data_IF_997902948037
#
_entry.id   IF_997902948037
#
_cell.length_a   1.000
_cell.length_b   1.000
_cell.length_c   1.000
_cell.angle_alpha   90.00
_cell.angle_beta   90.00
_cell.angle_gamma   90.00
#
_symmetry.space_group_name_H-M   'P 1'
#
loop_
_entity.id
_entity.type
_entity.pdbx_description
1 polymer ?
#
# COMPACT_ATOMS: atom_id res chain seq x y z
N UNK A 1 -12.45 16.51 12.76
CA UNK A 1 -12.96 15.70 14.11
C UNK A 1 -12.77 16.26 14.76
N UNK A 2 -13.79 16.22 16.07
CA UNK A 2 -13.80 16.85 17.44
C UNK A 2 -12.88 16.32 18.28
N UNK A 3 -12.35 16.93 18.96
CA UNK A 3 -11.40 16.84 20.64
C UNK A 3 -12.42 16.23 21.35
N UNK A 4 -14.24 16.27 21.55
CA UNK A 4 -14.66 15.00 22.68
C UNK A 4 -14.49 13.44 21.84
N UNK A 5 -14.40 13.82 20.32
CA UNK A 5 -14.48 12.35 19.83
C UNK A 5 -13.16 11.23 20.44
N UNK A 6 -12.19 12.09 20.49
CA UNK A 6 -10.58 11.78 20.76
C UNK A 6 -10.83 11.64 22.35
N UNK A 7 -10.84 12.39 23.17
CA UNK A 7 -11.13 12.45 24.50
C UNK A 7 -11.58 10.79 24.88
N UNK A 8 -13.00 10.54 24.28
CA UNK A 8 -13.66 9.22 24.40
C UNK A 8 -12.84 8.15 23.84
N UNK A 9 -11.71 8.25 23.11
CA UNK A 9 -11.06 7.08 22.60
C UNK A 9 -9.76 7.03 23.69
N UNK A 10 -9.57 7.98 24.29
CA UNK A 10 -8.14 7.72 25.13
C UNK A 10 -8.85 7.73 26.01
N UNK A 11 -10.12 7.53 27.23
CA UNK A 11 -10.41 7.26 28.04
C UNK A 11 -10.43 5.72 27.94
N UNK A 12 -11.23 5.41 27.01
CA UNK A 12 -11.29 4.17 26.62
C UNK A 12 -9.52 3.16 26.63
N UNK A 13 -8.60 3.86 26.51
CA UNK A 13 -7.18 3.57 26.44
C UNK A 13 -6.52 3.11 27.52
N UNK A 14 -7.48 4.36 28.70
CA UNK A 14 -6.93 4.45 29.76
C UNK A 14 -5.94 5.90 29.93
N UNK A 15 -5.98 6.18 29.44
CA UNK A 15 -5.41 7.69 28.63
C UNK A 15 -5.85 8.62 29.44
N UNK A 16 -5.32 9.83 30.59
CA UNK A 16 -5.81 10.52 31.38
C UNK A 16 -4.70 12.07 30.68
N UNK A 17 -5.83 13.20 30.78
CA UNK A 17 -5.52 14.41 30.03
C UNK A 17 -6.05 14.70 28.88
N UNK A 18 -6.02 16.13 28.90
CA UNK A 18 -7.42 16.50 27.23
C UNK A 18 -6.74 16.55 25.96
N UNK A 19 -6.91 16.07 25.00
CA UNK A 19 -6.69 16.00 24.01
C UNK A 19 -6.28 17.58 23.36
N UNK A 20 -4.40 17.89 22.95
CA UNK A 20 -3.68 18.82 22.88
C UNK A 20 -3.75 18.45 21.11
N UNK A 21 -3.84 19.75 20.59
CA UNK A 21 -4.02 19.89 18.88
C UNK A 21 -2.15 20.34 18.68
N UNK A 22 -1.50 19.47 18.01
CA UNK A 22 0.00 19.77 17.46
C UNK A 22 -0.16 20.07 15.69
N UNK A 23 -0.06 20.78 14.88
CA UNK A 23 -0.32 21.02 13.88
C UNK A 23 -2.18 20.10 13.38
N UNK A 24 -1.62 19.33 12.71
CA UNK A 24 -2.61 18.51 11.90
C UNK A 24 -2.66 17.08 13.41
N UNK A 25 -2.55 17.33 13.89
CA UNK A 25 -2.41 15.61 14.57
C UNK A 25 -3.22 16.52 16.38
N UNK A 26 -4.01 15.87 16.78
CA UNK A 26 -4.47 15.65 17.97
C UNK A 26 -3.70 14.60 18.44
N UNK A 27 -3.00 14.83 20.10
CA UNK A 27 -2.44 13.99 21.04
C UNK A 27 -2.97 13.81 22.69
N UNK A 28 -2.90 12.82 23.02
CA UNK A 28 -3.29 12.52 24.57
C UNK A 28 -2.62 11.57 25.18
N UNK A 29 -2.33 11.74 26.03
CA UNK A 29 -0.94 10.76 27.05
C UNK A 29 0.21 11.79 26.71
N UNK A 30 1.52 10.96 26.66
CA UNK A 30 2.71 11.54 27.33
C UNK A 30 2.99 12.19 28.59
N UNK A 31 3.93 11.90 29.33
CA UNK A 31 4.63 12.60 30.48
C UNK A 31 5.39 13.52 29.69
N UNK A 32 5.37 14.87 30.83
CA UNK A 32 6.22 16.35 30.62
C UNK A 32 7.93 15.59 30.10
N UNK A 33 8.26 14.66 30.00
CA UNK A 33 8.87 14.36 29.63
C UNK A 33 9.32 13.37 28.25
N UNK A 34 8.54 13.42 27.60
CA UNK A 34 8.22 12.53 26.46
C UNK A 34 7.82 11.02 26.35
N UNK A 35 7.81 10.11 27.85
CA UNK A 35 7.66 9.05 28.34
C UNK A 35 6.04 9.03 28.21
N UNK A 36 5.97 7.52 28.05
CA UNK A 36 4.79 6.58 28.23
C UNK A 36 3.55 6.71 27.32
N UNK A 37 2.25 6.43 27.65
CA UNK A 37 1.28 5.66 26.53
C UNK A 37 1.45 7.51 25.45
N UNK A 38 1.27 7.10 24.36
CA UNK A 38 0.55 8.30 23.56
C UNK A 38 -0.18 7.41 22.31
N UNK A 39 -1.41 8.69 22.37
CA UNK A 39 -2.05 8.16 21.15
C UNK A 39 -2.31 9.69 20.40
N UNK A 40 -1.97 9.25 19.29
CA UNK A 40 -2.53 10.41 18.13
C UNK A 40 -3.24 9.81 17.13
N UNK A 41 -4.53 11.05 16.66
CA UNK A 41 -5.09 11.08 15.48
C UNK A 41 -5.53 12.29 14.60
N UNK A 42 -5.78 12.12 13.68
CA UNK A 42 -5.27 13.24 12.42
C UNK A 42 -7.13 13.62 12.34
N UNK A 43 -6.55 15.40 12.70
CA UNK A 43 -7.57 16.28 12.68
C UNK A 43 -8.46 15.97 11.49
N UNK A 44 -8.45 15.62 10.23
CA UNK A 44 -9.39 15.35 9.28
C UNK A 44 -9.71 14.38 9.16
N UNK A 45 -11.19 13.90 8.84
CA UNK A 45 -11.53 12.78 8.61
C UNK A 45 -10.97 11.89 7.94
N UNK A 46 -10.64 10.47 7.43
CA UNK A 46 -11.34 9.97 8.89
C UNK A 46 -11.18 9.85 9.89
N UNK A 47 -10.14 10.38 10.42
CA UNK A 47 -9.39 10.43 11.52
C UNK A 47 -8.24 9.02 12.13
N UNK A 48 -7.74 9.08 11.27
CA UNK A 48 -6.76 7.65 11.62
C UNK A 48 -5.88 7.87 12.82
N UNK A 49 -6.28 7.11 13.76
CA UNK A 49 -5.43 6.87 14.91
C UNK A 49 -4.44 5.83 15.00
N UNK A 50 -3.36 6.09 16.34
CA UNK A 50 -2.08 4.91 16.06
C UNK A 50 -2.62 5.56 18.03
N UNK A 51 -2.18 4.35 18.73
CA UNK A 51 -1.94 4.11 19.99
C UNK A 51 -1.16 3.57 20.02
N UNK A 52 0.31 3.36 21.06
CA UNK A 52 1.52 3.40 21.55
C UNK A 52 1.43 3.41 23.41
N UNK A 53 1.31 1.91 23.70
CA UNK A 53 1.83 2.12 25.62
C UNK A 53 3.15 2.51 25.73
N UNK A 54 3.98 2.17 24.99
CA UNK A 54 5.46 1.72 25.09
C UNK A 54 6.24 2.79 23.90
N UNK A 55 6.71 3.90 24.29
CA UNK A 55 7.06 4.45 22.94
C UNK A 55 7.76 3.37 22.12
N UNK A 56 8.33 3.77 20.94
CA UNK A 56 9.21 2.69 20.05
C UNK A 56 10.75 3.65 20.39
N UNK A 57 10.98 3.64 21.52
CA UNK A 57 12.50 3.91 22.23
C UNK A 57 12.69 3.22 23.01
N UNK A 58 13.45 1.90 23.13
CA UNK A 58 14.26 1.21 24.23
C UNK A 58 15.08 2.11 24.89
N UNK A 59 14.98 1.83 26.35
CA UNK A 59 16.66 2.04 26.56
C UNK A 59 17.30 2.41 25.83
N UNK A 60 18.49 3.30 25.62
CA UNK A 60 19.41 3.63 24.29
C UNK A 60 20.04 2.31 23.95
N UNK A 61 20.35 2.71 22.50
CA UNK A 61 21.53 1.49 22.11
C UNK A 61 22.10 0.71 23.19
N UNK A 62 22.73 -0.13 23.65
CA UNK A 62 23.11 -0.79 24.59
C UNK A 62 24.71 -0.75 24.27
N UNK A 63 24.89 0.28 23.34
CA UNK A 63 26.07 0.17 22.60
C UNK A 63 26.91 1.00 23.83
N UNK A 64 28.21 0.21 24.38
CA UNK A 64 28.86 1.09 25.05
C UNK A 64 29.48 2.47 24.17
N UNK A 65 29.49 3.18 25.09
CA UNK A 65 29.78 5.22 24.65
C UNK A 65 31.26 4.43 24.66
N UNK A 66 31.41 4.89 22.92
CA UNK A 66 33.32 4.73 22.46
C UNK A 66 33.39 3.08 22.10
N UNK A 67 32.61 2.48 21.62
CA UNK A 67 32.93 1.30 20.85
C UNK A 67 31.77 1.05 19.70
N UNK A 68 32.57 0.37 18.56
CA UNK A 68 31.87 0.22 17.62
C UNK A 68 30.81 -0.80 17.21
N UNK A 69 30.67 -1.86 18.64
CA UNK A 69 29.83 -2.41 19.04
C UNK A 69 29.01 -2.80 20.34
N UNK A 70 27.74 -2.66 19.68
CA UNK A 70 26.53 -3.19 20.83
C UNK A 70 26.62 -4.35 21.23
N UNK A 71 27.39 -5.09 22.53
CA UNK A 71 27.26 -6.11 22.65
C UNK A 71 27.27 -7.26 21.58
N UNK A 72 27.64 -8.77 21.90
CA UNK A 72 27.49 -9.68 20.75
C UNK A 72 26.73 -9.44 20.48
N UNK A 73 25.79 -9.14 18.98
CA UNK A 73 24.36 -9.32 18.43
C UNK A 73 23.52 -10.69 18.41
N UNK A 74 23.15 -10.52 19.38
CA UNK A 74 22.13 -11.44 18.94
C UNK A 74 20.75 -10.93 18.26
N UNK A 75 21.15 -11.19 17.14
CA UNK A 75 19.85 -11.27 16.24
C UNK A 75 18.56 -11.79 17.09
N UNK A 76 17.27 -11.20 16.91
CA UNK A 76 16.44 -12.09 17.37
C UNK A 76 15.68 -13.24 16.38
N UNK A 77 16.36 -14.05 16.88
CA UNK A 77 16.09 -15.58 16.87
C UNK A 77 14.60 -15.81 16.54
N UNK A 78 13.66 -15.60 15.07
CA UNK A 78 12.69 -16.39 14.63
C UNK A 78 13.07 -17.79 14.30
N UNK A 79 11.93 -18.56 14.86
CA UNK A 79 11.97 -19.57 15.75
C UNK A 79 12.72 -20.86 14.86
N UNK A 80 13.55 -21.45 15.28
CA UNK A 80 13.94 -22.92 14.90
C UNK A 80 13.90 -23.41 16.31
N UNK A 81 12.71 -24.63 16.50
CA UNK A 81 12.50 -25.45 17.49
C UNK A 81 14.23 -26.47 17.30
N UNK A 82 14.71 -27.26 18.65
CA UNK A 82 15.40 -28.12 18.45
C UNK A 82 16.93 -28.07 18.73
N UNK A 83 16.81 -27.52 19.55
CA UNK A 83 17.93 -27.92 20.55
C UNK A 83 17.98 -28.06 22.18
N UNK A 84 17.90 -29.39 22.45
CA UNK A 84 18.49 -29.59 24.22
C UNK A 84 19.42 -28.82 24.71
N UNK A 85 19.72 -28.33 25.92
CA UNK A 85 20.49 -27.96 26.73
C UNK A 85 21.24 -26.57 26.08
N UNK A 86 20.50 -25.55 27.07
CA UNK A 86 21.05 -23.86 27.29
C UNK A 86 19.97 -23.66 28.41
N UNK A 87 20.96 -23.45 29.70
CA UNK A 87 20.26 -22.68 30.92
C UNK A 87 20.16 -21.62 30.73
N UNK A 88 18.84 -21.53 30.74
CA UNK A 88 17.77 -20.01 30.81
C UNK A 88 18.60 -18.68 31.88
N UNK A 89 18.33 -17.74 30.76
CA UNK A 89 18.89 -16.37 31.55
C UNK A 89 17.38 -16.32 32.30
N UNK A 90 17.73 -15.26 33.67
CA UNK A 90 16.11 -15.02 34.07
C UNK A 90 16.20 -13.75 33.69
N UNK A 91 15.56 -13.05 32.77
CA UNK A 91 14.82 -11.65 32.29
C UNK A 91 13.70 -11.92 31.10
N UNK A 92 13.30 -12.66 30.69
CA UNK A 92 11.80 -12.62 30.09
C UNK A 92 10.92 -13.83 29.92
N UNK A 93 10.79 -13.76 30.74
CA UNK A 93 9.35 -14.89 30.70
C UNK A 93 8.39 -13.71 29.60
N UNK A 94 8.55 -13.90 28.45
CA UNK A 94 7.29 -13.45 27.94
C UNK A 94 5.87 -13.87 27.85
N UNK A 95 5.19 -13.66 28.77
CA UNK A 95 4.31 -14.40 29.23
C UNK A 95 2.77 -14.88 27.90
N UNK A 96 2.93 -16.03 28.31
CA UNK A 96 1.61 -16.59 26.89
C UNK A 96 0.42 -15.59 26.73
N UNK A 97 0.34 -15.19 25.11
CA UNK A 97 -0.61 -14.49 24.94
C UNK A 97 -1.97 -14.38 25.95
N UNK A 98 -2.56 -13.84 25.93
CA UNK A 98 -4.51 -14.60 26.31
C UNK A 98 -4.85 -14.99 25.31
N UNK A 99 -6.25 -15.46 26.01
CA UNK A 99 -7.31 -16.02 24.78
C UNK A 99 -8.14 -15.29 24.37
N UNK A 100 -8.15 -15.56 23.19
CA UNK A 100 -9.63 -14.96 22.00
C UNK A 100 -10.38 -13.99 22.87
N UNK A 101 -10.73 -14.74 23.51
CA UNK A 101 -12.22 -14.33 24.20
C UNK A 101 -12.09 -13.11 25.29
N UNK A 102 -10.31 -13.06 25.92
CA UNK A 102 -10.01 -12.25 27.13
C UNK A 102 -9.48 -11.22 25.98
N UNK A 103 -8.99 -11.39 25.02
CA UNK A 103 -8.50 -10.17 24.04
C UNK A 103 -9.43 -9.39 23.43
N UNK A 104 -10.69 -10.00 22.85
CA UNK A 104 -11.49 -9.16 22.49
C UNK A 104 -12.63 -8.75 23.49
N UNK A 105 -12.85 -9.36 24.87
CA UNK A 105 -12.96 -8.44 26.09
C UNK A 105 -12.29 -7.38 26.15
N UNK A 106 -11.14 -7.27 26.32
CA UNK A 106 -10.15 -6.38 26.60
C UNK A 106 -10.49 -5.25 25.20
N UNK A 107 -10.59 -5.45 24.07
CA UNK A 107 -10.74 -4.51 23.00
C UNK A 107 -11.71 -4.18 23.08
N UNK A 108 -12.90 -4.65 23.64
CA UNK A 108 -14.28 -3.91 23.33
C UNK A 108 -14.48 -2.53 23.51
N UNK A 109 -14.29 -2.01 24.71
CA UNK A 109 -14.40 -0.44 24.83
C UNK A 109 -13.47 0.29 24.07
N UNK A 110 -12.53 0.08 23.99
CA UNK A 110 -11.81 0.97 22.54
C UNK A 110 -12.64 1.18 21.42
N UNK A 111 -13.11 -0.70 20.68
CA UNK A 111 -14.14 -0.63 19.58
C UNK A 111 -15.36 -0.09 19.60
N UNK A 112 -16.03 0.21 20.96
CA UNK A 112 -17.21 0.69 21.01
C UNK A 112 -16.56 2.19 21.41
N UNK A 113 -15.89 3.03 21.83
CA UNK A 113 -15.26 4.48 21.83
C UNK A 113 -14.89 4.46 20.25
N UNK A 114 -14.41 3.76 19.53
CA UNK A 114 -14.00 4.06 17.72
C UNK A 114 -15.81 3.58 16.99
N UNK A 115 -16.50 3.28 17.53
CA UNK A 115 -17.98 3.14 17.08
C UNK A 115 -18.05 1.93 16.39
N UNK A 116 -17.20 1.11 16.81
CA UNK A 116 -16.72 -0.17 15.75
C UNK A 116 -17.85 -1.27 16.94
N UNK A 117 -18.37 -1.24 18.13
CA UNK A 117 -18.63 -2.06 19.02
C UNK A 117 -19.81 -3.27 18.32
N UNK A 118 -20.38 -3.13 17.04
CA UNK A 118 -21.02 -4.09 16.27
C UNK A 118 -19.84 -4.72 15.19
N UNK A 119 -19.15 -4.63 14.86
CA UNK A 119 -17.88 -5.14 14.14
C UNK A 119 -17.50 -6.30 14.15
N UNK A 120 -17.41 -7.34 13.28
CA UNK A 120 -17.45 -8.54 12.95
C UNK A 120 -15.36 -8.69 13.68
N UNK A 121 -15.16 -9.52 14.57
CA UNK A 121 -14.48 -9.72 15.56
C UNK A 121 -13.60 -11.05 15.17
N UNK A 122 -11.66 -10.57 14.55
CA UNK A 122 -10.86 -11.79 14.48
C UNK A 122 -9.73 -11.83 15.40
N UNK A 123 -9.69 -12.54 16.48
CA UNK A 123 -8.50 -12.30 17.54
C UNK A 123 -7.12 -13.35 17.26
N UNK A 124 -7.37 -14.44 16.06
CA UNK A 124 -6.48 -15.41 15.86
C UNK A 124 -4.76 -15.50 15.69
N UNK A 125 -4.57 -14.10 15.12
CA UNK A 125 -3.16 -13.20 14.96
C UNK A 125 -2.48 -13.51 16.47
N UNK A 126 -1.67 -13.97 16.53
CA UNK A 126 -0.55 -13.53 17.66
C UNK A 126 1.09 -13.12 17.37
N UNK A 127 1.16 -12.18 18.35
CA UNK A 127 2.52 -11.73 17.84
C UNK A 127 3.94 -11.57 18.83
N UNK A 128 4.53 -12.71 19.49
CA UNK A 128 4.83 -13.16 20.52
C UNK A 128 3.80 -13.53 21.57
N UNK A 129 3.75 -12.86 22.82
CA UNK A 129 3.36 -12.07 23.62
C UNK A 129 1.88 -11.36 23.68
N UNK A 130 1.37 -11.07 22.50
CA UNK A 130 0.69 -9.84 22.26
C UNK A 130 -0.46 -10.88 21.35
N UNK A 131 -2.08 -11.14 21.83
CA UNK A 131 -2.85 -11.12 20.78
C UNK A 131 -3.10 -9.70 19.73
N UNK A 132 -3.73 -9.89 18.70
CA UNK A 132 -4.14 -8.98 17.86
C UNK A 132 -5.88 -9.02 17.49
N UNK A 133 -6.40 -8.09 17.85
CA UNK A 133 -7.97 -8.45 17.52
C UNK A 133 -8.13 -7.30 16.25
N UNK A 134 -8.83 -7.73 14.89
CA UNK A 134 -9.04 -7.08 14.24
C UNK A 134 -10.29 -6.84 14.06
N UNK A 135 -11.09 -5.74 13.74
CA UNK A 135 -12.37 -5.47 13.92
C UNK A 135 -12.62 -4.82 12.44
N UNK A 136 -13.49 -5.63 11.52
CA UNK A 136 -13.75 -4.75 10.22
C UNK A 136 -15.45 -4.23 10.19
N UNK A 137 -15.53 -2.99 10.13
CA UNK A 137 -16.52 -2.04 10.40
C UNK A 137 -17.79 -2.35 9.58
N UNK A 138 -18.67 -2.46 9.93
CA UNK A 138 -19.97 -2.56 8.67
C UNK A 138 -20.41 -1.07 8.06
N UNK A 139 -20.12 -0.65 7.18
CA UNK A 139 -20.51 0.65 6.80
C UNK A 139 -21.52 0.87 5.72
N UNK A 140 -22.76 1.08 6.05
CA UNK A 140 -23.80 1.67 5.13
C UNK A 140 -24.42 -0.13 5.09
N UNK A 141 -24.66 -0.52 6.10
CA UNK A 141 -25.03 -2.34 5.96
C UNK A 141 -23.77 -3.31 4.85
N UNK A 142 -22.96 -2.69 4.18
CA UNK A 142 -21.86 -3.50 3.84
C UNK A 142 -20.56 -3.86 4.79
N UNK A 143 -20.33 -5.53 4.98
CA UNK A 143 -19.17 -5.89 4.83
C UNK A 143 -17.77 -4.75 4.88
N UNK A 144 -16.86 -4.35 5.46
CA UNK A 144 -15.54 -3.95 4.82
C UNK A 144 -14.55 -5.18 4.70
N UNK A 145 -13.92 -5.24 4.08
CA UNK A 145 -12.17 -5.59 4.25
C UNK A 145 -11.20 -4.79 3.94
N UNK A 146 -10.08 -4.33 5.09
CA UNK A 146 -9.05 -3.87 4.65
C UNK A 146 -9.04 -2.38 5.29
N UNK A 147 -10.32 -1.72 5.76
CA UNK A 147 -10.46 -1.01 7.09
C UNK A 147 -10.82 -1.40 8.23
N UNK A 148 -9.72 -2.37 8.52
CA UNK A 148 -9.91 -2.89 10.05
C UNK A 148 -9.11 -1.37 11.14
N UNK A 149 -9.78 -1.88 12.08
CA UNK A 149 -9.00 -1.20 13.32
C UNK A 149 -8.27 -2.35 13.98
N UNK A 150 -7.61 -2.17 14.89
CA UNK A 150 -6.84 -3.19 15.15
C UNK A 150 -5.87 -2.96 16.22
N UNK A 151 -6.50 -3.59 17.35
CA UNK A 151 -6.03 -3.59 19.12
C UNK A 151 -4.80 -4.83 19.14
N UNK A 152 -3.62 -4.18 20.03
CA UNK A 152 -2.59 -5.09 20.29
C UNK A 152 -3.11 -5.31 21.75
N UNK A 153 -3.15 -6.93 22.50
CA UNK A 153 -3.72 -7.42 23.54
C UNK A 153 -2.40 -8.03 24.67
N UNK A 154 -1.84 -7.26 25.52
CA UNK A 154 -0.71 -8.30 26.04
C UNK A 154 -1.40 -9.27 27.09
N UNK A 155 -0.06 -10.27 27.56
CA UNK A 155 -0.29 -11.48 28.36
C UNK A 155 -0.89 -10.68 29.75
N UNK A 156 -0.67 -9.29 29.96
CA UNK A 156 -1.83 -8.59 31.42
C UNK A 156 -2.65 -8.27 31.15
N UNK A 157 -3.80 -8.35 29.60
CA UNK A 157 -4.49 -8.13 29.09
C UNK A 157 -5.08 -6.63 29.03
N UNK A 158 -4.12 -5.73 29.14
CA UNK A 158 -3.64 -4.44 28.99
C UNK A 158 -3.57 -3.93 27.14
N UNK A 159 -4.67 -3.27 26.79
CA UNK A 159 -3.71 -2.74 25.49
C UNK A 159 -2.73 -2.51 25.25
N UNK A 160 -1.79 -3.20 24.71
CA UNK A 160 -0.57 -2.16 24.15
C UNK A 160 -0.35 -1.03 23.03
N UNK A 161 -1.19 -1.78 22.30
CA UNK A 161 -1.32 -1.30 20.92
C UNK A 161 -2.32 -0.97 19.95
N UNK A 162 -2.58 -0.40 19.31
CA UNK A 162 -4.11 0.11 18.71
C UNK A 162 -4.01 1.16 17.60
N UNK A 163 -4.50 0.73 16.40
CA UNK A 163 -4.38 1.99 15.10
C UNK A 163 -6.07 1.38 14.46
N UNK A 164 -6.18 2.75 13.61
CA UNK A 164 -8.00 2.32 12.74
C UNK A 164 -8.08 3.92 12.19
N UNK A 165 -9.33 4.04 11.88
CA UNK A 165 -9.89 5.39 11.62
C UNK A 165 -11.55 5.38 13.01
N UNK A 166 -11.08 7.16 13.60
CA UNK A 166 -12.12 7.14 14.57
C UNK A 166 -13.70 7.48 14.02
N UNK A 167 -13.65 7.91 12.66
CA UNK A 167 -15.16 8.57 11.74
C UNK A 167 -15.55 7.35 10.91
N UNK A 168 -16.23 7.09 11.06
CA UNK A 168 -17.35 6.30 9.88
C UNK A 168 -17.03 7.53 8.20
N UNK A 169 -16.87 6.35 6.78
CA UNK A 169 -16.91 7.38 5.69
C UNK A 169 -18.17 7.68 5.13
N UNK A 170 -17.93 8.73 4.94
CA UNK A 170 -19.24 9.76 4.44
C UNK A 170 -19.51 9.14 3.02
N UNK A 171 -20.90 8.61 2.25
CA UNK A 171 -21.35 8.36 1.60
C UNK A 171 -21.37 9.12 0.23
N UNK A 172 -20.06 9.11 -0.81
CA UNK A 172 -19.81 9.96 -2.06
C UNK A 172 -20.84 9.66 -3.11
N UNK A 173 -20.90 8.95 -3.57
CA UNK A 173 -21.72 8.77 -4.81
C UNK A 173 -22.51 7.50 -4.59
N UNK A 174 -22.88 7.03 -5.86
CA UNK A 174 -23.58 5.74 -6.59
C UNK A 174 -22.63 5.11 -7.67
N UNK A 175 -22.32 3.89 -7.26
CA UNK A 175 -21.80 3.72 -8.46
C UNK A 175 -21.88 2.22 -9.22
N UNK A 176 -22.47 1.44 -10.80
CA UNK A 176 -22.61 0.55 -10.58
C UNK A 176 -21.76 -0.92 -10.44
N UNK A 177 -22.08 -1.93 -10.25
CA UNK A 177 -21.55 -2.82 -9.64
C UNK A 177 -21.39 -4.10 -10.67
N UNK A 178 -20.55 -4.72 -11.30
CA UNK A 178 -20.71 -6.07 -12.29
C UNK A 178 -20.73 -7.10 -10.75
N UNK A 179 -21.72 -8.22 -11.53
CA UNK A 179 -21.87 -9.70 -11.22
C UNK A 179 -20.52 -10.37 -10.09
N UNK A 180 -21.23 -11.17 -9.53
CA UNK A 180 -19.99 -11.87 -8.40
C UNK A 180 -19.40 -12.95 -9.34
N UNK A 181 -19.62 -13.40 -10.34
CA UNK A 181 -19.34 -14.17 -11.63
C UNK A 181 -18.07 -13.69 -12.21
N UNK A 182 -18.51 -12.48 -13.03
CA UNK A 182 -17.74 -11.71 -13.40
C UNK A 182 -16.39 -10.98 -12.68
N UNK A 183 -16.88 -10.96 -11.46
CA UNK A 183 -15.66 -10.21 -10.57
C UNK A 183 -14.83 -11.67 -10.39
N UNK A 184 -15.42 -12.75 -10.15
CA UNK A 184 -14.20 -13.96 -10.01
C UNK A 184 -13.42 -14.26 -11.37
N UNK A 185 -14.36 -14.20 -12.37
CA UNK A 185 -13.46 -14.22 -13.78
C UNK A 185 -12.33 -13.39 -14.40
N UNK A 186 -12.05 -12.53 -13.42
CA UNK A 186 -11.57 -10.90 -13.47
C UNK A 186 -10.49 -11.39 -12.44
N UNK A 187 -10.90 -11.76 -11.45
CA UNK A 187 -9.38 -12.19 -10.36
C UNK A 187 -8.69 -13.92 -10.53
N UNK A 188 -9.25 -14.56 -11.27
CA UNK A 188 -8.43 -15.69 -11.59
C UNK A 188 -7.55 -14.74 -12.96
N UNK A 189 -8.56 -14.18 -14.00
CA UNK A 189 -7.29 -13.44 -15.18
C UNK A 189 -6.60 -12.56 -14.62
N UNK A 190 -6.29 -12.10 -13.64
CA UNK A 190 -4.96 -11.49 -12.27
C UNK A 190 -4.22 -12.34 -12.27
N UNK A 191 -4.50 -13.58 -11.64
CA UNK A 191 -3.86 -14.62 -11.12
C UNK A 191 -3.30 -15.49 -11.61
N UNK A 192 -3.46 -15.52 -13.26
CA UNK A 192 -2.67 -16.26 -14.43
C UNK A 192 -1.62 -15.99 -14.64
N UNK A 193 -0.94 -14.77 -13.91
CA UNK A 193 0.44 -13.95 -14.74
C UNK A 193 0.70 -13.70 -15.74
N UNK A 194 1.43 -13.06 -16.44
CA UNK A 194 2.21 -13.15 -17.82
C UNK A 194 2.95 -14.63 -18.11
N UNK A 195 2.45 -15.33 -19.38
CA UNK A 195 2.88 -16.49 -19.95
C UNK A 195 4.30 -16.66 -19.27
N UNK A 196 5.17 -17.20 -17.98
CA UNK A 196 6.01 -17.62 -17.54
C UNK A 196 7.79 -16.75 -18.50
N UNK A 197 7.37 -15.83 -18.68
CA UNK A 197 8.45 -15.30 -19.48
C UNK A 197 8.84 -13.97 -19.07
N UNK A 198 7.92 -13.14 -18.03
CA UNK A 198 8.63 -12.16 -17.22
C UNK A 198 9.81 -12.95 -16.42
N UNK A 199 11.00 -11.67 -16.43
CA UNK A 199 11.61 -12.10 -15.09
C UNK A 199 11.11 -11.70 -13.83
N UNK A 200 10.66 -12.75 -13.33
CA UNK A 200 10.48 -13.10 -11.68
C UNK A 200 11.24 -11.91 -11.07
N UNK A 201 10.74 -11.95 -9.41
CA UNK A 201 11.62 -11.29 -8.59
C UNK A 201 12.97 -11.78 -8.13
N UNK A 202 13.65 -11.95 -9.08
CA UNK A 202 15.44 -12.50 -8.50
C UNK A 202 15.97 -11.98 -9.18
N UNK A 203 16.01 -10.67 -9.04
CA UNK A 203 18.02 -9.73 -8.84
C UNK A 203 18.04 -9.66 -7.30
N UNK A 204 19.22 -10.18 -7.29
CA UNK A 204 19.89 -10.15 -6.26
C UNK A 204 20.54 -8.99 -6.26
N UNK A 205 19.76 -8.27 -5.22
CA UNK A 205 20.50 -6.67 -4.98
C UNK A 205 22.21 -7.14 -4.09
N UNK A 206 22.92 -6.65 -4.92
CA UNK A 206 24.43 -6.57 -4.23
C UNK A 206 24.46 -5.62 -3.79
N UNK A 207 25.63 -5.45 -2.62
CA UNK A 207 25.80 -4.10 -1.69
C UNK A 207 26.99 -3.42 -2.75
N UNK A 208 26.63 -2.16 -2.46
CA UNK A 208 27.84 -1.34 -2.55
C UNK A 208 28.76 -0.98 -2.16
N UNK A 209 30.16 -0.25 -2.09
CA UNK A 209 30.49 -0.34 -3.47
C UNK A 209 30.79 -1.02 -4.40
N UNK A 210 30.69 -0.56 -5.92
CA UNK A 210 30.79 -1.31 -7.01
C UNK A 210 32.40 -0.95 -7.02
N UNK A 211 33.32 -1.40 -6.73
CA UNK A 211 34.91 -1.42 -7.11
C UNK A 211 34.71 -2.16 -8.56
N UNK A 212 35.65 -1.71 -9.49
CA UNK A 212 35.29 -2.51 -10.88
C UNK A 212 36.22 -3.91 -11.11
N UNK A 213 37.08 -3.39 -10.02
CA UNK A 213 38.15 -4.45 -9.99
C UNK A 213 38.06 -5.45 -9.10
N UNK A 214 37.27 -5.97 -8.57
CA UNK A 214 37.13 -7.01 -7.45
C UNK A 214 36.88 -8.66 -7.92
N UNK A 215 37.68 -9.45 -8.23
CA UNK A 215 37.19 -10.75 -8.52
C UNK A 215 36.61 -11.29 -7.75
N UNK A 216 35.51 -11.26 -7.64
CA UNK A 216 34.57 -12.54 -7.14
C UNK A 216 35.04 -13.56 -7.04
N UNK A 217 35.55 -13.83 -5.87
CA UNK A 217 36.13 -15.49 -5.51
C UNK A 217 35.22 -16.58 -5.76
N UNK A 218 36.02 -17.71 -6.28
CA UNK A 218 34.72 -18.66 -6.39
C UNK A 218 34.24 -19.19 -5.58
N UNK A 219 34.17 -18.83 -4.40
CA UNK A 219 34.04 -19.29 -2.98
C UNK A 219 32.80 -18.20 -2.35
N UNK A 220 32.24 -17.27 -2.79
CA UNK A 220 31.66 -16.64 -2.31
C UNK A 220 30.28 -16.83 -2.74
N UNK A 221 30.02 -18.02 -2.19
CA UNK A 221 28.13 -18.45 -2.17
C UNK A 221 27.32 -17.19 -2.13
N UNK A 222 26.63 -16.23 -2.94
CA UNK A 222 25.80 -15.29 -3.55
C UNK A 222 24.64 -15.53 -2.39
N UNK A 223 24.14 -14.78 -1.67
CA UNK A 223 23.20 -15.17 -0.36
C UNK A 223 21.93 -15.03 -1.09
N UNK A 224 22.03 -15.30 -2.40
CA UNK A 224 20.40 -15.85 -3.20
C UNK A 224 20.94 -16.32 -4.35
N UNK A 225 20.20 -17.72 -5.02
CA UNK A 225 20.64 -18.17 -5.93
C UNK A 225 19.81 -17.38 -7.08
N UNK A 226 20.65 -17.18 -8.23
CA UNK A 226 20.37 -16.21 -9.27
C UNK A 226 19.94 -17.22 -10.29
N UNK A 227 18.95 -18.66 -10.25
CA UNK A 227 18.09 -19.43 -11.07
C UNK A 227 17.15 -18.88 -10.87
N UNK A 228 16.51 -19.31 -11.64
CA UNK A 228 14.79 -18.48 -11.32
C UNK A 228 14.33 -19.99 -11.29
N UNK A 229 13.46 -19.96 -10.00
CA UNK A 229 13.10 -21.25 -9.48
C UNK A 229 12.06 -21.45 -10.18
N UNK A 230 11.67 -22.51 -10.32
CA UNK A 230 10.24 -22.61 -11.21
C UNK A 230 9.35 -22.38 -10.39
N UNK A 231 8.21 -21.58 -11.00
CA UNK A 231 7.16 -21.18 -10.27
C UNK A 231 6.21 -22.05 -10.03
N UNK A 232 5.79 -22.22 -8.89
CA UNK A 232 4.81 -23.56 -8.92
C UNK A 232 3.40 -23.13 -9.87
N UNK A 233 3.09 -24.42 -10.15
CA UNK A 233 1.67 -23.74 -10.68
C UNK A 233 0.70 -23.02 -9.97
N UNK A 234 -0.36 -22.37 -10.34
CA UNK A 234 -0.93 -21.39 -9.61
C UNK A 234 -1.81 -22.43 -8.93
N UNK A 235 -2.05 -22.35 -8.07
CA UNK A 235 -3.01 -23.52 -7.19
C UNK A 235 -4.91 -23.20 -7.29
N UNK A 236 -5.56 -23.69 -7.59
CA UNK A 236 -6.76 -23.60 -7.62
C UNK A 236 -7.46 -24.03 -6.31
N UNK A 237 -8.33 -22.78 -5.48
CA UNK A 237 -8.95 -23.03 -4.24
C UNK A 237 -10.38 -22.94 -4.15
N UNK A 238 -11.23 -23.45 -3.64
CA UNK A 238 -12.57 -23.30 -3.58
C UNK A 238 -13.28 -22.20 -2.81
N UNK A 239 -13.57 -21.61 -3.63
CA UNK A 239 -14.81 -20.01 -3.26
C UNK A 239 -15.84 -21.01 -2.95
N UNK A 240 -16.52 -20.98 -1.69
CA UNK A 240 -17.98 -21.25 -0.83
C UNK A 240 -18.95 -20.04 -0.80
N UNK A 241 -18.09 -18.93 -1.03
CA UNK A 241 -19.57 -17.97 -1.14
C UNK A 241 -18.82 -16.35 -1.88
N UNK A 242 -19.80 -15.77 -2.14
CA UNK A 242 -19.42 -14.30 -2.60
C UNK A 242 -21.02 -13.48 -1.91
N UNK A 243 -19.70 -12.08 -0.92
CA UNK A 243 -20.83 -11.24 -0.67
C UNK A 243 -20.39 -10.32 -1.29
N UNK A 244 -21.19 -9.09 -1.69
CA UNK A 244 -20.88 -7.75 -1.88
C UNK A 244 -20.60 -6.29 -0.65
N UNK A 245 -19.85 -5.82 -0.68
CA UNK A 245 -18.84 -5.46 0.67
C UNK A 245 -18.16 -4.29 -0.04
N UNK A 246 -17.57 -3.84 0.75
CA UNK A 246 -16.53 -2.57 0.43
C UNK A 246 -14.68 -3.12 0.91
N UNK A 247 -14.23 -2.21 -0.16
CA UNK A 247 -12.69 -2.25 0.24
C UNK A 247 -11.95 -1.20 0.38
N UNK A 248 -11.14 -0.74 1.06
CA UNK A 248 -10.03 0.14 1.09
C UNK A 248 -9.49 0.75 -0.04
N UNK A 249 -9.86 1.75 -0.49
CA UNK A 249 -9.81 2.20 -2.59
C UNK A 249 -9.11 3.93 -2.22
N UNK A 250 -9.28 4.21 -3.22
CA UNK A 250 -9.24 6.46 -3.60
C UNK A 250 -11.14 6.31 -4.18
N UNK A 251 -11.29 7.32 -3.18
CA UNK A 251 -12.33 7.98 -3.54
C UNK A 251 -11.99 9.26 -4.06
N UNK A 252 -12.64 10.29 -4.91
CA UNK A 252 -12.19 11.95 -5.11
C UNK A 252 -11.00 12.25 -4.80
N UNK A 253 -9.90 11.29 -4.78
CA UNK A 253 -8.61 11.84 -4.50
C UNK A 253 -7.97 11.01 -3.17
N UNK A 254 -9.18 10.96 -2.80
CA UNK A 254 -8.71 10.82 -1.01
C UNK A 254 -8.88 9.21 -1.45
N UNK A 255 -8.87 8.90 0.33
CA UNK A 255 -8.86 7.24 1.08
C UNK A 255 -9.90 7.04 1.64
N UNK A 256 -10.74 6.35 0.55
CA UNK A 256 -12.03 5.90 0.68
C UNK A 256 -12.45 4.80 0.65
N UNK A 257 -13.81 3.85 0.38
CA UNK A 257 -13.98 2.83 0.56
C UNK A 257 -14.36 2.82 -0.80
N UNK A 258 -13.86 1.37 -1.72
CA UNK A 258 -14.47 1.48 -3.15
C UNK A 258 -15.69 -0.11 -2.98
N UNK A 259 -16.74 -0.18 -4.07
CA UNK A 259 -17.59 -1.32 -3.77
C UNK A 259 -16.65 -2.93 -4.30
N UNK A 260 -16.51 -4.13 -3.70
CA UNK A 260 -15.97 -5.13 -4.03
C UNK A 260 -16.18 -6.66 -3.84
N UNK A 261 -16.44 -7.52 -4.17
CA UNK A 261 -16.86 -8.58 -3.94
C UNK A 261 -15.89 -9.11 -2.89
N UNK A 262 -16.27 -9.85 -2.01
CA UNK A 262 -15.63 -10.44 -0.89
C UNK A 262 -16.24 -11.67 -0.75
N UNK A 263 -15.02 -13.08 -1.55
CA UNK A 263 -14.85 -13.92 -1.63
C UNK A 263 -14.49 -14.62 -0.51
N UNK A 264 -15.52 -16.11 -0.42
CA UNK A 264 -15.09 -16.54 0.98
C UNK A 264 -14.38 -17.88 0.39
N UNK A 265 -12.91 -17.77 0.83
CA UNK A 265 -12.41 -18.97 0.35
C UNK A 265 -12.12 -20.19 1.07
N UNK A 266 -11.94 -21.24 0.89
CA UNK A 266 -11.76 -22.38 1.65
C UNK A 266 -10.38 -22.61 2.51
N UNK A 267 -10.38 -22.67 3.37
CA UNK A 267 -9.32 -23.19 4.42
C UNK A 267 -8.67 -24.41 4.32
N UNK A 268 -7.66 -24.64 3.71
CA UNK A 268 -7.31 -26.21 3.67
C UNK A 268 -7.42 -27.08 4.63
N UNK A 269 -7.18 -28.34 4.48
CA UNK A 269 -6.75 -29.54 5.71
C UNK A 269 -7.72 -29.41 7.18
N UNK A 270 -8.65 -28.63 7.40
CA UNK A 270 -9.86 -28.36 8.15
C UNK A 270 -9.22 -26.94 9.06
N UNK A 271 -8.20 -26.42 8.40
CA UNK A 271 -7.75 -24.76 8.85
C UNK A 271 -8.89 -23.60 8.47
N UNK A 272 -8.62 -22.65 9.02
CA UNK A 272 -9.72 -21.72 8.89
C UNK A 272 -9.68 -21.40 7.21
N UNK A 273 -10.77 -20.34 6.66
CA UNK A 273 -11.11 -19.69 5.80
C UNK A 273 -10.64 -18.30 5.90
N UNK A 274 -10.44 -18.10 4.85
CA UNK A 274 -10.15 -16.59 4.41
C UNK A 274 -11.09 -16.02 3.48
N UNK A 275 -10.36 -14.59 2.98
CA UNK A 275 -11.41 -13.73 2.55
C UNK A 275 -10.56 -13.13 1.32
N UNK A 276 -11.18 -13.07 0.31
CA UNK A 276 -10.13 -12.31 -1.01
C UNK A 276 -11.41 -11.38 -1.68
N UNK A 277 -10.70 -10.56 -1.48
CA UNK A 277 -11.42 -8.80 -1.93
C UNK A 277 -11.34 -8.39 -3.68
N UNK A 278 -12.37 -8.43 -4.61
CA UNK A 278 -11.77 -8.05 -5.81
C UNK A 278 -12.40 -6.44 -5.87
N UNK A 279 -12.71 -5.45 -6.52
CA UNK A 279 -13.00 -4.30 -6.72
C UNK A 279 -14.05 -5.20 -7.45
N UNK A 280 -15.33 -4.76 -7.59
CA UNK A 280 -16.65 -4.52 -8.10
C UNK A 280 -17.33 -3.56 -9.07
N UNK A 281 -16.18 -2.48 -9.26
CA UNK A 281 -16.46 -1.32 -10.25
C UNK A 281 -16.86 -2.12 -11.71
N UNK A 282 -17.62 -1.63 -12.70
CA UNK A 282 -17.99 -2.36 -13.79
C UNK A 282 -16.85 -1.54 -14.78
N UNK A 283 -16.41 -2.42 -15.02
CA UNK A 283 -15.38 -2.22 -15.80
C UNK A 283 -15.78 -1.44 -17.24
N UNK A 284 -15.62 0.21 -17.45
CA UNK A 284 -16.33 0.68 -18.47
C UNK A 284 -15.60 -0.15 -19.44
N UNK A 285 -16.40 -0.64 -20.22
CA UNK A 285 -16.59 -0.99 -21.88
C UNK A 285 -15.91 -0.07 -22.58
N UNK A 286 -14.12 -0.07 -22.85
CA UNK A 286 -14.07 0.97 -23.84
C UNK A 286 -14.80 0.86 -25.05
N UNK A 287 -15.28 2.48 -25.43
CA UNK A 287 -16.14 2.48 -25.89
C UNK A 287 -15.59 1.38 -27.28
N UNK A 288 -16.52 0.73 -28.06
CA UNK A 288 -16.95 -0.43 -28.90
C UNK A 288 -16.73 0.98 -30.03
N UNK A 289 -15.28 1.22 -30.42
CA UNK A 289 -14.41 1.53 -31.61
C UNK A 289 -12.87 2.44 -30.57
N UNK A 290 -12.75 1.15 -29.98
CA UNK A 290 -11.22 1.39 -29.65
C UNK A 290 -10.35 1.30 -31.13
N UNK A 291 -9.58 2.78 -32.02
CA UNK A 291 -8.41 2.07 -32.58
C UNK A 291 -7.30 1.16 -31.81
N UNK A 292 -6.90 0.71 -32.86
CA UNK A 292 -5.89 -0.43 -32.42
C UNK A 292 -5.16 -0.01 -30.92
N UNK A 293 -4.95 -0.53 -29.86
CA UNK A 293 -3.81 -0.57 -28.51
C UNK A 293 -3.43 0.76 -29.02
N UNK A 294 -4.36 2.01 -28.08
CA UNK A 294 -3.13 3.33 -27.86
C UNK A 294 -1.84 2.83 -27.57
N UNK A 295 -0.54 2.70 -28.10
CA UNK A 295 0.64 2.37 -27.12
C UNK A 295 0.60 3.58 -25.88
N UNK A 296 1.54 3.61 -25.72
CA UNK A 296 1.93 4.41 -24.08
C UNK A 296 2.52 5.90 -24.63
N UNK A 297 1.59 6.76 -24.05
CA UNK A 297 1.65 8.10 -24.55
C UNK A 297 2.50 8.84 -23.01
N UNK A 298 3.41 9.54 -23.49
CA UNK A 298 4.28 10.25 -22.69
C UNK A 298 3.99 12.02 -22.58
N UNK A 299 4.09 12.62 -21.34
CA UNK A 299 3.54 14.12 -21.64
C UNK A 299 4.55 15.22 -21.92
N UNK A 300 4.67 15.87 -22.79
CA UNK A 300 5.19 17.16 -23.06
C UNK A 300 5.20 17.96 -21.80
N UNK A 301 6.52 19.26 -21.77
CA UNK A 301 6.29 19.77 -20.65
C UNK A 301 6.76 21.44 -21.05
N UNK A 302 7.32 21.37 -22.24
CA UNK A 302 7.54 22.69 -22.90
C UNK A 302 7.64 22.33 -24.74
N UNK A 303 7.56 23.47 -25.66
CA UNK A 303 7.44 23.41 -26.89
C UNK A 303 8.43 24.66 -27.34
N UNK A 304 8.71 24.56 -28.23
CA UNK A 304 9.74 25.30 -29.26
C UNK A 304 9.27 24.92 -30.68
N UNK A 305 8.62 26.23 -31.88
CA UNK A 305 8.54 26.63 -32.71
C UNK A 305 9.33 27.65 -33.85
N UNK A 306 10.01 26.75 -35.03
CA UNK A 306 10.63 27.43 -36.10
C UNK A 306 9.36 27.41 -37.16
N UNK A 307 8.88 28.43 -38.06
CA UNK A 307 8.35 28.63 -38.97
C UNK A 307 7.20 27.43 -39.14
N UNK A 308 7.68 25.95 -39.10
CA UNK A 308 6.04 25.03 -39.29
C UNK A 308 6.62 23.84 -39.17
N UNK A 309 7.82 23.65 -37.76
CA UNK A 309 8.02 22.60 -37.32
C UNK A 309 8.30 22.98 -35.89
N UNK A 310 7.35 22.03 -35.26
CA UNK A 310 7.07 22.06 -33.80
C UNK A 310 7.82 21.04 -33.17
N UNK A 311 8.54 21.45 -31.91
CA UNK A 311 9.10 20.87 -31.47
C UNK A 311 8.84 20.83 -29.44
N UNK A 312 8.30 19.11 -29.46
CA UNK A 312 7.99 19.04 -27.93
C UNK A 312 9.15 18.34 -26.90
N UNK A 313 9.46 19.21 -26.03
CA UNK A 313 10.33 18.54 -24.82
C UNK A 313 9.43 17.73 -23.97
N UNK A 314 10.40 16.10 -23.77
CA UNK A 314 9.44 15.11 -22.30
C UNK A 314 10.33 14.86 -21.89
N UNK A 315 9.94 13.67 -21.26
CA UNK A 315 10.85 13.27 -20.26
C UNK A 315 11.39 11.44 -21.31
N UNK A 316 11.83 10.51 -21.93
CA UNK A 316 11.41 9.30 -22.03
C UNK A 316 12.43 8.44 -21.65
N UNK A 317 11.94 7.25 -21.12
CA UNK A 317 12.35 6.10 -21.07
C UNK A 317 13.61 5.79 -22.42
N UNK A 318 14.98 5.54 -22.08
CA UNK A 318 15.91 4.63 -23.37
C UNK A 318 15.43 3.65 -23.51
N UNK A 319 14.68 2.90 -23.42
CA UNK A 319 14.42 1.68 -24.32
C UNK A 319 13.25 2.02 -25.24
N UNK A 320 12.96 2.63 -25.50
CA UNK A 320 11.40 3.17 -26.93
C UNK A 320 12.26 3.97 -27.55
N UNK A 321 11.21 3.89 -28.83
CA UNK A 321 10.81 4.99 -29.98
C UNK A 321 9.80 5.60 -29.41
N UNK A 322 10.02 6.92 -29.76
CA UNK A 322 9.12 8.23 -29.97
C UNK A 322 8.61 9.04 -31.02
N UNK A 323 7.17 9.02 -31.33
CA UNK A 323 6.57 9.90 -31.84
C UNK A 323 5.56 10.56 -31.67
N UNK A 324 5.79 11.97 -32.74
CA UNK A 324 4.73 12.98 -32.34
C UNK A 324 3.60 13.23 -33.16
N UNK A 325 2.57 12.98 -32.68
CA UNK A 325 1.36 13.36 -33.20
C UNK A 325 0.73 14.55 -33.17
N UNK A 326 0.43 15.17 -34.31
CA UNK A 326 -0.38 16.82 -34.29
C UNK A 326 -1.36 16.56 -34.93
N UNK A 327 -2.84 17.76 -33.89
CA UNK A 327 -3.87 17.64 -34.79
C UNK A 327 -3.64 19.10 -34.46
N UNK A 328 -4.33 19.80 -35.87
CA UNK A 328 -4.23 21.20 -35.72
C UNK A 328 -6.02 21.68 -36.00
N UNK A 329 -6.48 22.20 -35.04
CA UNK A 329 -7.86 23.38 -35.07
C UNK A 329 -7.41 24.65 -34.62
N UNK A 330 -8.84 25.32 -35.38
CA UNK A 330 -8.43 26.62 -35.70
C UNK A 330 -7.95 27.84 -34.13
N UNK A 331 -8.08 27.15 -33.20
CA UNK A 331 -7.43 27.61 -31.75
C UNK A 331 -6.33 27.48 -31.18
N UNK A 332 -6.35 25.63 -31.63
CA UNK A 332 -5.03 25.03 -30.75
C UNK A 332 -4.73 24.21 -31.78
N UNK A 333 -3.33 23.56 -31.37
CA UNK A 333 -2.45 22.21 -31.78
C UNK A 333 -2.14 21.25 -30.73
N UNK A 334 -3.43 20.31 -31.20
CA UNK A 334 -2.89 18.88 -29.64
C UNK A 334 -2.07 18.47 -30.03
N UNK A 335 -0.75 17.75 -29.33
CA UNK A 335 0.27 17.21 -29.39
C UNK A 335 0.06 15.50 -28.72
N UNK A 336 0.47 14.32 -29.12
CA UNK A 336 0.24 13.08 -28.51
C UNK A 336 1.74 12.63 -29.25
N UNK A 337 2.60 12.60 -27.96
CA UNK A 337 3.86 11.29 -27.98
C UNK A 337 3.28 10.16 -27.46
N UNK A 338 3.71 8.96 -28.49
CA UNK A 338 3.72 8.04 -28.41
C UNK A 338 4.95 7.43 -28.31
N UNK A 339 4.86 6.70 -26.82
CA UNK A 339 6.45 5.54 -26.87
C UNK A 339 6.13 3.70 -27.60
N UNK A 340 6.90 3.67 -28.34
CA UNK A 340 6.56 2.69 -28.44
C UNK A 340 8.01 1.31 -27.96
N UNK A 341 8.46 0.68 -27.20
CA UNK A 341 9.21 -0.19 -26.37
C UNK A 341 10.08 -0.76 -27.87
N UNK A 342 11.52 -0.46 -27.77
CA UNK A 342 12.26 -1.40 -28.72
C UNK A 342 12.26 -2.52 -28.69
N UNK A 343 12.37 -3.42 -27.54
CA UNK A 343 11.70 -5.24 -27.45
C UNK A 343 10.67 -5.39 -26.38
N UNK A 344 9.78 -5.20 -26.71
CA UNK A 344 8.39 -5.72 -26.44
C UNK A 344 8.22 -6.90 -25.77
N UNK A 345 7.87 -7.18 -24.19
CA UNK A 345 8.12 -7.82 -23.20
C UNK A 345 9.62 -7.39 -22.53
N UNK A 346 10.53 -7.02 -22.83
CA UNK A 346 11.74 -6.75 -21.96
C UNK A 346 11.59 -5.99 -21.24
N UNK A 347 11.96 -5.92 -19.97
CA UNK A 347 11.89 -4.88 -18.76
C UNK A 347 12.92 -3.75 -19.04
N UNK A 348 12.47 -2.16 -19.00
CA UNK A 348 13.37 -1.22 -19.52
C UNK A 348 14.31 -1.00 -18.03
N UNK A 349 15.36 -0.37 -18.23
CA UNK A 349 15.75 0.54 -16.70
C UNK A 349 15.11 1.50 -16.38
N UNK A 350 14.95 1.91 -15.61
CA UNK A 350 14.30 3.08 -14.96
C UNK A 350 14.96 4.48 -15.06
N UNK A 351 15.44 4.98 -16.04
CA UNK A 351 16.19 6.03 -17.06
C UNK A 351 15.18 7.07 -17.54
N UNK A 352 15.11 7.98 -17.47
CA UNK A 352 14.04 9.00 -17.99
C UNK A 352 15.48 10.07 -18.54
N UNK A 353 15.26 10.55 -20.13
CA UNK A 353 16.19 11.10 -20.31
C UNK A 353 15.10 12.73 -20.79
N UNK A 354 15.67 13.69 -20.50
CA UNK A 354 15.01 14.69 -21.57
C UNK A 354 15.37 14.66 -23.23
N UNK A 355 14.26 14.69 -23.71
CA UNK A 355 14.15 13.92 -25.04
C UNK A 355 13.50 14.92 -25.88
N UNK A 356 13.62 15.15 -27.13
CA UNK A 356 12.61 15.84 -28.01
C UNK A 356 12.39 15.23 -29.23
N UNK A 357 10.67 15.65 -29.68
CA UNK A 357 10.57 14.93 -30.72
C UNK A 357 10.22 15.84 -31.69
N UNK A 358 10.15 15.89 -33.31
CA UNK A 358 9.35 17.52 -33.99
C UNK A 358 8.48 16.80 -35.02
N UNK A 359 7.34 17.67 -35.05
CA UNK A 359 6.51 17.15 -36.19
C UNK A 359 6.12 18.96 -36.86
N UNK A 360 5.87 18.41 -38.45
CA UNK A 360 5.72 19.74 -39.09
C UNK A 360 4.04 19.33 -39.14
N UNK A 361 4.00 21.10 -38.83
CA UNK A 361 2.32 21.46 -39.13
C UNK A 361 2.25 21.90 -40.53
N UNK A 362 1.10 21.86 -40.91
CA UNK A 362 0.01 22.33 -42.01
C UNK A 362 -0.30 23.80 -42.19
N UNK A 363 0.43 24.45 -41.34
CA UNK A 363 0.14 25.80 -41.15
C UNK A 363 1.20 26.58 -40.01
N UNK A 364 1.72 27.71 -39.80
CA UNK A 364 2.25 28.48 -38.98
C UNK A 364 1.90 28.41 -37.06
N UNK A 365 2.30 28.22 -36.96
CA UNK A 365 1.50 28.41 -35.24
C UNK A 365 0.91 29.13 -34.65
N UNK A 366 1.10 30.40 -35.44
CA UNK A 366 0.68 31.69 -34.64
C UNK A 366 0.48 32.18 -33.42
N UNK A 367 -1.01 32.26 -32.97
CA UNK A 367 -1.24 32.71 -31.51
C UNK A 367 -2.17 31.18 -30.80
N UNK A 368 -1.98 29.79 -31.87
CA UNK A 368 -2.98 28.84 -31.11
C UNK A 368 -2.07 28.31 -30.04
N UNK A 369 -2.83 27.69 -29.10
CA UNK A 369 -2.16 27.09 -27.71
C UNK A 369 -1.68 25.49 -28.06
N UNK A 370 -0.44 25.24 -27.89
CA UNK A 370 -0.51 23.57 -27.64
C UNK A 370 -0.67 23.20 -26.33
N UNK A 371 -1.38 22.36 -26.64
CA UNK A 371 -1.92 21.31 -25.50
C UNK A 371 -1.44 20.02 -25.86
N UNK A 372 -1.15 19.17 -24.65
CA UNK A 372 -0.93 17.63 -24.23
C UNK A 372 -2.12 16.90 -24.45
N UNK A 373 -2.34 16.12 -25.67
CA UNK A 373 -3.44 15.55 -25.73
C UNK A 373 -3.63 14.15 -24.57
N UNK A 374 -2.52 14.14 -23.77
CA UNK A 374 -2.32 12.79 -22.48
C UNK A 374 -2.45 13.49 -21.44
N UNK A 375 -2.38 14.68 -21.17
CA UNK A 375 -2.76 15.47 -19.79
C UNK A 375 -4.09 16.50 -20.10
N UNK A 376 -4.39 17.03 -21.07
CA UNK A 376 -5.64 18.32 -21.54
C UNK A 376 -4.39 19.48 -20.96
N UNK A 377 -3.43 19.71 -20.79
CA UNK A 377 -3.02 20.55 -20.56
C UNK A 377 -2.24 21.14 -21.67
N UNK A 378 -1.86 22.98 -21.18
CA UNK A 378 -0.95 23.65 -22.10
C UNK A 378 0.43 23.44 -21.84
N UNK A 379 1.29 23.51 -23.12
CA UNK A 379 2.89 23.25 -23.13
C UNK A 379 3.06 24.62 -22.58
N UNK A 380 3.82 24.81 -21.95
CA UNK A 380 5.18 26.11 -22.00
C UNK A 380 5.47 26.47 -23.28
N UNK A 381 5.85 27.89 -23.51
CA UNK A 381 6.56 27.89 -24.90
C UNK A 381 7.83 28.03 -24.27
N UNK A 382 9.17 27.89 -25.25
CA UNK A 382 10.48 27.88 -24.87
C UNK A 382 11.06 29.60 -25.37
#
# INVERSE_FOLDING_TARGET
MASAEVARLAAALGLSGAPRLTGELWQVGEGADGSGPLLTVNRKAPGTWNFSRFQVGGTGDDCVRGKDTCGPATLPQGGAADSPGAAGSPGSAAGSPVSEEAAKAAAAPVLAAAGQGGARLDARLVQGSVRVVSADPVVGGLPTQGWSTRIGVGADSKVVTGSGELTAPVRAAEQPVTGAVDALARLNDKGRGADGTGPGPSACATSVPLAPDTPVGATDTLPCNPEPRPMKPPRTESVRGAELGLVAGTVDGGRGLVPAWLFEVAGKDGGPGRTVAQPAAVAEDPPASAPPAAGRTVPGFSYSEADRTLTVNFWGGVCSTYALEVREQPETVMTRITDTPNKPGQSCIMIAQEMTVTAKLQQPLGDRKVIDATTGKPLARQ
#
